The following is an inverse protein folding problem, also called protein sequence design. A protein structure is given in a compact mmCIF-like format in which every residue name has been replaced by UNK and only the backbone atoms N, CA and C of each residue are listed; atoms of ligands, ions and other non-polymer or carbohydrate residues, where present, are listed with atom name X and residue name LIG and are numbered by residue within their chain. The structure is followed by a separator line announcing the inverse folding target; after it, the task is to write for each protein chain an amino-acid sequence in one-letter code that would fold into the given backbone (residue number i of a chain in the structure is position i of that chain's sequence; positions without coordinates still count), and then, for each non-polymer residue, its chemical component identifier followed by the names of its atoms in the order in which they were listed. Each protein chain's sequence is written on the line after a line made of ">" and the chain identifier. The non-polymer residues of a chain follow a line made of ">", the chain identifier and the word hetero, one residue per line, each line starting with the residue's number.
data_IF_159605854960
#
_entry.id   IF_159605854960
#
_cell.length_a   1.000
_cell.length_b   1.000
_cell.length_c   1.000
_cell.angle_alpha   90.00
_cell.angle_beta   90.00
_cell.angle_gamma   90.00
#
_symmetry.space_group_name_H-M   'P 1'
#
loop_
_entity.id
_entity.type
_entity.pdbx_description
1 polymer ?
#
# COMPACT_ATOMS: atom_id res chain seq x y z
N UNK A 1 -13.46 22.12 14.54
CA UNK A 1 -12.25 21.37 15.44
C UNK A 1 -13.08 20.91 17.05
N UNK A 2 -12.90 22.77 17.14
CA UNK A 2 -13.14 22.79 18.79
C UNK A 2 -14.84 22.47 19.36
N UNK A 3 -15.71 22.34 18.31
CA UNK A 3 -16.60 21.83 19.02
C UNK A 3 -16.96 20.18 18.62
N UNK A 4 -16.13 19.46 17.41
CA UNK A 4 -15.93 18.57 17.57
C UNK A 4 -15.48 17.64 18.55
N UNK A 5 -14.41 18.17 19.17
CA UNK A 5 -13.84 17.54 20.07
C UNK A 5 -14.33 17.84 21.33
N UNK A 6 -15.38 19.05 21.78
CA UNK A 6 -16.09 18.48 23.10
C UNK A 6 -17.12 17.59 22.44
N UNK A 7 -17.79 17.50 21.37
CA UNK A 7 -18.75 16.18 21.51
C UNK A 7 -18.19 14.80 21.65
N UNK A 8 -17.06 14.63 20.99
CA UNK A 8 -16.58 13.74 21.26
C UNK A 8 -15.83 13.45 22.84
N UNK A 9 -15.62 14.12 23.19
CA UNK A 9 -15.01 14.05 24.70
C UNK A 9 -15.35 12.92 25.52
N UNK A 10 -16.92 12.69 25.66
CA UNK A 10 -17.36 11.69 26.60
C UNK A 10 -16.87 10.55 26.22
N UNK A 11 -16.53 10.15 24.40
CA UNK A 11 -16.57 9.17 24.47
C UNK A 11 -15.26 8.76 24.56
N UNK A 12 -14.41 9.62 24.37
CA UNK A 12 -12.52 9.76 24.57
C UNK A 12 -12.54 9.48 26.27
N UNK A 13 -13.05 9.64 27.11
CA UNK A 13 -13.47 9.55 28.36
C UNK A 13 -14.05 8.35 29.28
N UNK A 14 -14.68 7.45 27.43
CA UNK A 14 -14.29 6.19 28.48
C UNK A 14 -15.87 5.83 28.12
N UNK A 15 -16.59 6.73 27.88
CA UNK A 15 -18.93 6.57 27.54
C UNK A 15 -18.79 6.69 25.91
N UNK A 16 -19.84 6.20 25.81
CA UNK A 16 -20.22 6.24 24.34
C UNK A 16 -21.02 7.26 24.15
N UNK A 17 -20.56 7.96 22.64
CA UNK A 17 -21.24 9.35 22.51
C UNK A 17 -22.09 9.10 21.19
N UNK A 18 -22.77 10.06 21.24
CA UNK A 18 -24.10 9.89 19.95
C UNK A 18 -23.61 11.09 18.95
N UNK A 19 -23.14 10.71 17.52
CA UNK A 19 -23.02 12.14 16.72
C UNK A 19 -23.89 12.45 15.84
N UNK A 20 -24.34 13.24 15.49
CA UNK A 20 -25.36 13.27 14.37
C UNK A 20 -24.65 14.02 13.02
N UNK A 21 -24.56 13.45 11.82
CA UNK A 21 -23.97 13.53 10.98
C UNK A 21 -25.60 13.92 9.71
N UNK A 22 -24.17 15.86 9.21
CA UNK A 22 -24.87 16.49 8.36
C UNK A 22 -23.87 16.89 7.69
N UNK A 23 -24.19 16.95 5.72
CA UNK A 23 -23.17 17.93 4.88
C UNK A 23 -23.06 19.45 5.30
N UNK A 24 -21.39 19.58 5.53
CA UNK A 24 -21.18 20.79 5.48
C UNK A 24 -20.93 21.39 4.03
N UNK A 25 -21.07 22.72 3.64
CA UNK A 25 -20.57 22.91 2.02
C UNK A 25 -19.43 23.32 2.19
N UNK A 26 -18.33 22.23 1.50
CA UNK A 26 -17.12 22.23 1.31
C UNK A 26 -16.03 22.01 2.58
N UNK A 27 -16.38 21.19 3.30
CA UNK A 27 -16.15 21.10 4.80
C UNK A 27 -16.30 19.25 5.17
N UNK A 28 -17.63 19.23 4.79
CA UNK A 28 -17.89 17.31 5.11
C UNK A 28 -18.81 17.47 3.98
N UNK A 29 -18.31 16.03 3.29
CA UNK A 29 -19.51 15.34 2.24
C UNK A 29 -19.46 14.06 3.06
N UNK A 30 -21.04 13.43 2.66
CA UNK A 30 -21.21 12.29 3.33
C UNK A 30 -21.92 11.25 1.98
N UNK A 31 -21.40 10.44 1.81
CA UNK A 31 -21.65 9.34 0.56
C UNK A 31 -21.24 8.05 1.38
N UNK A 32 -22.80 7.62 0.30
CA UNK A 32 -23.34 5.85 0.85
C UNK A 32 -22.44 4.81 0.69
N UNK A 33 -22.08 3.80 1.26
CA UNK A 33 -21.08 3.31 0.92
C UNK A 33 -20.89 2.42 -0.46
N UNK A 34 -22.86 2.20 -1.04
CA UNK A 34 -23.08 1.42 -2.30
C UNK A 34 -22.83 2.93 -3.61
N UNK A 35 -22.69 4.03 -2.88
CA UNK A 35 -22.53 5.34 -3.65
C UNK A 35 -21.33 5.43 -4.19
N UNK A 36 -20.57 4.75 -3.15
CA UNK A 36 -18.63 5.30 -2.96
C UNK A 36 -18.26 4.99 -4.95
N UNK A 37 -17.58 5.62 -5.47
CA UNK A 37 -16.94 5.24 -6.63
C UNK A 37 -15.45 6.18 -6.21
N UNK A 38 -14.99 5.43 -5.89
CA UNK A 38 -13.25 6.35 -5.87
C UNK A 38 -12.87 6.68 -7.37
N UNK A 39 -12.96 5.87 -8.49
CA UNK A 39 -13.19 6.94 -9.93
C UNK A 39 -13.59 8.20 -9.92
N UNK A 40 -14.59 8.00 -9.67
CA UNK A 40 -15.79 9.22 -9.98
C UNK A 40 -15.57 10.22 -8.93
N UNK A 41 -14.99 9.77 -7.68
CA UNK A 41 -14.27 11.00 -6.47
C UNK A 41 -13.09 11.29 -6.97
N UNK A 42 -12.09 10.75 -8.00
CA UNK A 42 -10.80 11.49 -8.29
C UNK A 42 -10.81 12.51 -8.53
N UNK A 43 -11.98 12.88 -9.87
CA UNK A 43 -12.25 14.13 -10.27
C UNK A 43 -12.13 15.43 -9.60
N UNK A 44 -13.38 15.18 -8.42
CA UNK A 44 -12.95 16.03 -7.00
C UNK A 44 -11.49 15.98 -6.57
N UNK A 45 -11.42 15.01 -6.14
CA UNK A 45 -9.69 15.03 -5.36
C UNK A 45 -8.69 15.33 -5.88
N UNK A 46 -8.34 15.75 -7.91
CA UNK A 46 -7.49 16.60 -8.13
C UNK A 46 -7.25 18.09 -7.79
N UNK A 47 -7.80 18.55 -6.75
CA UNK A 47 -7.89 20.15 -6.74
C UNK A 47 -6.86 19.79 -5.44
N UNK A 48 -6.77 18.84 -4.59
CA UNK A 48 -6.56 18.78 -3.26
C UNK A 48 -4.24 18.46 -3.75
N UNK A 49 -3.83 19.15 -2.81
CA UNK A 49 -2.47 18.40 -2.97
C UNK A 49 -2.00 17.40 -1.90
N UNK A 50 -2.90 16.73 -1.15
CA UNK A 50 -2.68 15.65 -0.69
C UNK A 50 -4.00 15.07 -0.26
N UNK A 51 -4.41 14.07 -0.30
CA UNK A 51 -5.30 13.03 -0.56
C UNK A 51 -5.57 11.77 0.73
N UNK A 52 -5.57 11.56 1.82
CA UNK A 52 -5.71 10.45 2.73
C UNK A 52 -7.33 9.79 2.76
N UNK A 53 -7.02 8.38 2.20
CA UNK A 53 -8.17 7.60 2.27
C UNK A 53 -7.70 6.97 3.92
N UNK A 54 -7.96 6.72 5.13
CA UNK A 54 -8.16 6.05 5.70
C UNK A 54 -9.28 4.94 6.09
N UNK A 55 -9.32 3.46 6.87
CA UNK A 55 -9.77 2.42 6.74
C UNK A 55 -9.18 1.92 8.16
N UNK A 56 -10.14 1.24 8.94
CA UNK A 56 -9.88 0.35 10.32
C UNK A 56 -8.86 -0.30 10.29
N UNK A 57 -9.04 -1.35 8.86
CA UNK A 57 -8.18 -2.60 9.11
C UNK A 57 -7.43 -2.32 8.10
N UNK A 58 -6.29 -3.07 7.91
CA UNK A 58 -5.23 -2.84 6.99
C UNK A 58 -6.07 -4.04 5.49
N UNK A 59 -6.78 -4.95 5.95
CA UNK A 59 -7.50 -5.63 4.77
C UNK A 59 -8.03 -4.52 4.12
N UNK A 60 -9.28 -3.71 4.45
CA UNK A 60 -9.54 -2.67 3.90
C UNK A 60 -8.86 -1.67 3.14
N UNK A 61 -8.19 -1.47 4.14
CA UNK A 61 -6.75 -0.45 3.18
C UNK A 61 -6.24 -0.90 2.07
N UNK A 62 -6.12 -1.93 1.96
CA UNK A 62 -4.95 -2.82 0.72
C UNK A 62 -6.37 -3.05 -0.23
N UNK A 63 -7.70 -3.50 0.20
CA UNK A 63 -8.28 -3.69 -0.61
C UNK A 63 -8.97 -2.47 -1.42
N UNK A 64 -8.74 -1.14 -1.20
CA UNK A 64 -9.27 0.09 -1.66
C UNK A 64 -8.29 -0.09 -2.27
N UNK A 65 -6.71 0.01 -2.09
CA UNK A 65 -5.48 0.41 -3.09
C UNK A 65 -5.70 -0.28 -4.21
N UNK A 66 -6.02 -1.61 -4.13
CA UNK A 66 -6.00 -2.80 -5.05
C UNK A 66 -7.06 -2.63 -5.96
N UNK A 67 -8.29 -1.86 -5.67
CA UNK A 67 -9.64 -1.15 -6.57
C UNK A 67 -9.21 0.23 -7.16
N UNK A 68 -7.96 1.03 -6.65
CA UNK A 68 -7.25 2.18 -7.63
C UNK A 68 -6.20 2.51 -7.49
N UNK A 69 -5.63 1.40 -8.17
CA UNK A 69 -3.91 0.67 -8.36
C UNK A 69 -3.34 1.64 -9.17
N UNK A 70 -2.22 2.41 -8.82
CA UNK A 70 -1.12 3.06 -9.48
C UNK A 70 -1.63 4.57 -9.27
N UNK A 71 -2.62 4.69 -8.38
CA UNK A 71 -3.37 6.08 -7.70
C UNK A 71 -2.93 6.37 -6.11
N UNK A 72 -3.74 5.36 -5.64
CA UNK A 72 -3.22 5.15 -3.96
C UNK A 72 -2.35 4.32 -3.75
N UNK A 73 -1.03 4.34 -2.71
CA UNK A 73 -0.18 4.11 -1.86
C UNK A 73 -0.51 3.92 -0.78
N UNK A 74 -0.30 2.36 -0.38
CA UNK A 74 -0.95 2.03 1.04
C UNK A 74 0.39 2.49 1.97
N UNK A 75 0.42 3.17 3.02
CA UNK A 75 1.19 3.27 3.97
C UNK A 75 1.17 1.87 4.99
N UNK A 76 3.08 1.48 4.51
CA UNK A 76 3.66 0.72 4.93
C UNK A 76 3.36 0.39 6.54
N UNK A 77 3.23 -0.83 6.99
CA UNK A 77 3.67 -1.09 8.74
C UNK A 77 5.41 -0.58 9.07
N UNK A 78 5.50 -0.20 10.24
CA UNK A 78 6.87 0.15 10.40
C UNK A 78 7.65 -1.17 10.84
N UNK A 79 7.06 -1.93 10.91
CA UNK A 79 7.50 -3.90 10.83
C UNK A 79 7.92 -4.44 9.82
N UNK A 80 7.13 -4.37 8.60
CA UNK A 80 7.25 -4.70 7.28
C UNK A 80 7.36 -5.99 7.03
N UNK A 81 7.24 -6.94 7.75
CA UNK A 81 7.29 -8.11 7.94
C UNK A 81 7.32 -8.98 6.45
N UNK A 82 6.81 -8.57 5.38
CA UNK A 82 6.64 -9.01 4.11
C UNK A 82 8.08 -8.63 3.38
N UNK A 83 8.53 -7.29 3.75
CA UNK A 83 9.93 -7.51 3.02
C UNK A 83 10.69 -8.23 3.39
N UNK A 84 11.11 -8.91 4.92
CA UNK A 84 11.85 -9.23 5.42
C UNK A 84 11.46 -10.82 4.91
N UNK A 85 10.66 -11.23 4.90
CA UNK A 85 9.42 -12.59 4.65
C UNK A 85 10.74 -12.80 3.41
N UNK A 86 9.92 -12.24 2.27
CA UNK A 86 10.70 -12.50 0.78
C UNK A 86 12.37 -11.78 0.85
N UNK A 87 12.96 -10.86 1.80
CA UNK A 87 14.46 -11.04 1.68
C UNK A 87 14.98 -12.00 2.16
N UNK A 88 14.55 -13.09 3.46
CA UNK A 88 14.68 -14.09 3.69
C UNK A 88 14.72 -15.69 1.86
N UNK A 89 13.24 -15.42 1.33
CA UNK A 89 13.43 -16.48 0.62
C UNK A 89 14.57 -15.65 -0.38
N UNK A 90 14.77 -14.51 -1.17
CA UNK A 90 15.68 -14.24 -1.92
C UNK A 90 17.07 -15.00 -1.62
N UNK A 91 17.39 -14.81 -0.37
CA UNK A 91 18.75 -15.44 0.11
C UNK A 91 18.96 -17.03 0.23
N UNK A 92 17.64 -17.51 0.65
CA UNK A 92 17.39 -19.26 0.49
C UNK A 92 16.94 -19.41 -0.64
N UNK A 93 16.30 -19.00 -1.74
CA UNK A 93 16.10 -19.50 -3.10
C UNK A 93 17.05 -19.48 -4.19
N UNK A 94 17.26 -20.70 -5.08
CA UNK A 94 18.03 -20.98 -6.01
C UNK A 94 17.11 -20.99 -7.43
N UNK A 95 17.81 -20.93 -8.42
CA UNK A 95 17.01 -21.60 -9.43
C UNK A 95 15.46 -20.87 -9.88
N UNK A 96 14.57 -21.94 -10.61
CA UNK A 96 13.23 -21.52 -10.40
C UNK A 96 12.73 -21.11 -9.51
N UNK A 97 13.12 -21.46 -8.12
CA UNK A 97 12.45 -21.23 -7.01
C UNK A 97 12.74 -19.47 -6.51
N UNK A 98 14.33 -19.13 -6.94
CA UNK A 98 14.36 -17.50 -6.83
C UNK A 98 13.26 -16.89 -7.86
N UNK A 99 13.37 -17.34 -8.83
CA UNK A 99 12.07 -16.72 -10.18
C UNK A 99 11.34 -16.63 -9.62
N UNK A 100 10.71 -17.29 -8.96
CA UNK A 100 9.17 -18.00 -8.29
C UNK A 100 8.95 -16.92 -7.29
N UNK A 101 9.80 -16.54 -6.16
CA UNK A 101 9.19 -16.06 -5.12
C UNK A 101 9.92 -14.26 -5.32
N UNK A 102 10.91 -13.57 -6.75
CA UNK A 102 10.29 -12.69 -7.25
C UNK A 102 9.50 -12.36 -7.40
N UNK A 103 8.54 -12.98 -8.62
CA UNK A 103 7.68 -12.73 -9.09
C UNK A 103 6.45 -12.60 -7.89
N UNK A 104 6.57 -13.69 -7.08
CA UNK A 104 5.54 -13.25 -5.52
C UNK A 104 5.38 -12.80 -4.91
N UNK A 105 6.50 -11.77 -4.94
CA UNK A 105 6.66 -10.16 -4.11
C UNK A 105 6.12 -9.17 -4.77
N UNK A 106 6.32 -9.21 -6.66
CA UNK A 106 5.96 -8.08 -6.84
C UNK A 106 4.81 -8.17 -6.90
N UNK A 107 3.96 -9.44 -7.33
CA UNK A 107 2.46 -9.37 -7.44
C UNK A 107 1.63 -9.19 -5.62
N UNK A 108 2.71 -9.18 -4.58
CA UNK A 108 2.62 -8.28 -3.53
C UNK A 108 2.34 -7.09 -3.67
N UNK A 109 2.97 -5.90 -4.34
CA UNK A 109 3.16 -4.63 -4.67
C UNK A 109 2.41 -4.09 -5.65
N UNK A 110 2.19 -4.76 -6.76
CA UNK A 110 1.54 -4.43 -8.32
C UNK A 110 0.35 -5.42 -8.53
N UNK A 111 -0.74 -4.93 -9.19
CA UNK A 111 -1.74 -6.00 -9.59
C UNK A 111 -1.53 -6.07 -10.83
N UNK A 112 -2.18 -7.40 -11.33
CA UNK A 112 -2.02 -8.16 -12.54
C UNK A 112 -1.11 -9.39 -12.93
N UNK A 113 0.01 -9.19 -11.76
CA UNK A 113 0.98 -9.58 -12.23
C UNK A 113 0.81 -11.66 -11.69
N UNK A 114 0.24 -11.92 -10.64
CA UNK A 114 -0.60 -13.62 -11.13
C UNK A 114 -1.38 -13.75 -12.57
N UNK A 115 -2.23 -12.55 -12.86
CA UNK A 115 -2.59 -13.49 -14.11
C UNK A 115 -2.07 -13.13 -15.67
N UNK A 116 -1.34 -11.86 -15.95
CA UNK A 116 -0.39 -11.33 -16.64
C UNK A 116 0.73 -12.20 -16.74
N UNK A 117 1.52 -12.94 -15.84
CA UNK A 117 2.58 -13.65 -15.45
C UNK A 117 2.30 -15.32 -15.47
N UNK A 118 1.02 -15.11 -15.57
CA UNK A 118 0.12 -16.65 -14.63
C UNK A 118 1.43 -18.23 -15.74
N UNK A 119 1.62 -17.52 -17.07
CA UNK A 119 2.42 -18.21 -18.02
C UNK A 119 4.08 -19.03 -17.33
N UNK A 120 4.60 -18.42 -16.97
CA UNK A 120 5.94 -18.09 -15.89
C UNK A 120 5.81 -18.72 -14.93
N UNK A 121 5.09 -18.55 -14.13
CA UNK A 121 4.31 -18.71 -12.61
C UNK A 121 4.05 -20.20 -12.30
N UNK A 122 3.24 -20.94 -13.44
CA UNK A 122 2.77 -22.51 -14.12
C UNK A 122 4.49 -23.22 -14.03
N UNK A 123 5.06 -22.42 -15.13
CA UNK A 123 6.22 -22.96 -15.82
C UNK A 123 7.03 -23.37 -14.33
N UNK A 124 7.45 -22.02 -13.78
CA UNK A 124 8.23 -22.05 -12.64
C UNK A 124 7.72 -22.97 -11.06
N UNK A 125 6.75 -23.30 -11.27
CA UNK A 125 5.87 -23.78 -10.09
C UNK A 125 6.43 -25.34 -10.57
N UNK A 126 6.73 -25.72 -11.66
CA UNK A 126 6.59 -26.88 -12.53
C UNK A 126 8.28 -27.13 -12.51
N UNK A 127 8.93 -26.57 -12.07
CA UNK A 127 10.35 -26.43 -12.06
C UNK A 127 11.34 -26.89 -13.04
N UNK A 128 10.31 -25.55 -14.17
CA UNK A 128 10.62 -25.38 -15.22
C UNK A 128 10.97 -23.98 -16.19
N UNK A 129 12.41 -24.25 -16.33
CA UNK A 129 12.91 -22.99 -17.05
C UNK A 129 12.72 -22.51 -18.30
N UNK A 130 11.96 -23.40 -19.56
CA UNK A 130 11.65 -24.06 -20.43
C UNK A 130 10.52 -22.60 -20.60
N UNK A 131 11.08 -20.98 -20.76
CA UNK A 131 10.01 -20.62 -21.55
C UNK A 131 9.78 -20.22 -23.23
N UNK A 132 10.20 -21.00 -23.91
CA UNK A 132 9.87 -21.27 -25.30
C UNK A 132 8.57 -20.61 -26.07
N UNK A 133 8.28 -21.06 -25.29
CA UNK A 133 6.76 -21.39 -26.20
C UNK A 133 5.79 -19.80 -25.40
N UNK A 134 6.30 -19.40 -24.80
CA UNK A 134 5.66 -17.83 -24.30
C UNK A 134 5.89 -17.02 -25.00
N UNK A 135 5.03 -16.22 -25.37
CA UNK A 135 5.04 -15.35 -26.46
C UNK A 135 4.73 -13.80 -26.04
N UNK A 136 4.42 -13.69 -24.62
CA UNK A 136 3.92 -12.52 -23.66
C UNK A 136 5.19 -12.16 -23.49
N UNK A 137 5.62 -11.09 -23.66
CA UNK A 137 6.66 -10.70 -22.33
C UNK A 137 7.75 -11.20 -22.62
N UNK A 138 8.10 -11.77 -23.80
CA UNK A 138 9.77 -12.61 -24.21
C UNK A 138 10.76 -11.86 -23.49
N UNK A 139 10.95 -10.69 -22.90
CA UNK A 139 11.64 -9.60 -22.47
C UNK A 139 11.89 -10.37 -20.68
N UNK A 140 10.52 -10.65 -20.57
CA UNK A 140 10.91 -11.11 -18.93
C UNK A 140 10.99 -12.33 -19.05
N UNK A 141 10.28 -13.40 -19.84
CA UNK A 141 11.33 -14.36 -20.06
C UNK A 141 12.55 -14.98 -19.80
N UNK A 142 13.34 -13.79 -20.77
CA UNK A 142 14.69 -13.94 -20.73
C UNK A 142 15.60 -13.66 -19.22
N UNK A 143 15.02 -12.61 -19.30
CA UNK A 143 15.29 -12.06 -17.66
C UNK A 143 15.34 -13.22 -16.48
N UNK A 144 14.11 -14.10 -16.43
CA UNK A 144 13.89 -14.85 -15.52
C UNK A 144 15.11 -15.67 -15.47
N UNK A 145 14.64 -16.08 -16.96
CA UNK A 145 16.16 -17.14 -17.24
C UNK A 145 17.79 -16.62 -16.83
N UNK A 146 18.01 -15.81 -16.75
CA UNK A 146 19.34 -15.18 -16.80
C UNK A 146 19.41 -15.41 -14.68
N UNK A 147 18.17 -15.01 -14.34
CA UNK A 147 18.25 -15.14 -12.65
C UNK A 147 18.34 -16.71 -12.45
N UNK A 148 17.96 -17.44 -12.92
CA UNK A 148 17.73 -18.97 -13.10
C UNK A 148 19.23 -19.51 -13.08
N UNK A 149 20.18 -18.96 -14.08
CA UNK A 149 21.07 -19.49 -14.46
C UNK A 149 22.19 -18.64 -13.62
N UNK A 150 22.12 -17.50 -13.12
CA UNK A 150 22.77 -16.85 -12.11
C UNK A 150 21.96 -16.29 -11.52
N UNK A 151 22.26 -16.11 -10.05
CA UNK A 151 21.81 -15.41 -9.24
C UNK A 151 22.10 -14.42 -9.06
N UNK A 152 22.99 -13.30 -9.77
CA UNK A 152 23.50 -12.49 -9.22
C UNK A 152 22.10 -11.32 -9.18
N UNK A 153 22.78 -10.31 -8.04
CA UNK A 153 22.12 -9.11 -7.67
C UNK A 153 21.72 -8.38 -8.78
N UNK A 154 22.77 -7.71 -9.98
CA UNK A 154 22.53 -7.68 -11.40
C UNK A 154 21.02 -8.19 -11.75
N UNK A 155 20.93 -9.35 -12.11
CA UNK A 155 19.70 -10.12 -12.97
C UNK A 155 18.65 -9.87 -12.11
N UNK A 156 18.13 -9.81 -10.74
CA UNK A 156 17.51 -9.39 -9.56
C UNK A 156 16.88 -8.15 -10.09
N UNK A 157 17.70 -7.37 -10.20
CA UNK A 157 17.63 -5.43 -10.21
C UNK A 157 16.92 -5.73 -11.91
N UNK A 158 17.45 -6.08 -12.94
CA UNK A 158 17.04 -5.99 -13.80
C UNK A 158 15.11 -6.63 -14.22
N UNK A 159 15.04 -7.73 -13.51
CA UNK A 159 13.84 -7.88 -13.37
C UNK A 159 12.58 -6.86 -13.22
N UNK A 160 13.13 -6.22 -11.83
CA UNK A 160 12.33 -5.23 -10.84
C UNK A 160 12.23 -4.04 -11.98
N UNK A 161 13.68 -3.50 -12.57
CA UNK A 161 13.25 -2.07 -13.28
C UNK A 161 12.29 -2.48 -14.52
N UNK A 162 12.46 -4.26 -15.54
CA UNK A 162 11.65 -4.59 -16.53
C UNK A 162 10.09 -4.41 -16.02
N UNK A 163 9.84 -4.20 -14.51
CA UNK A 163 8.16 -4.06 -14.26
C UNK A 163 7.60 -2.47 -13.87
N UNK A 164 8.94 -2.07 -13.31
CA UNK A 164 8.56 -0.83 -13.22
C UNK A 164 8.76 0.24 -14.45
N UNK A 165 9.34 0.10 -15.54
CA UNK A 165 9.03 0.51 -16.84
C UNK A 165 7.48 -0.15 -17.63
N UNK A 166 7.38 -1.09 -17.30
CA UNK A 166 6.17 -1.64 -17.98
C UNK A 166 5.09 -0.97 -17.14
N UNK A 167 4.19 -0.43 -17.94
CA UNK A 167 2.83 0.17 -17.29
C UNK A 167 1.73 -0.36 -17.37
N UNK A 168 1.75 -2.01 -17.44
CA UNK A 168 0.55 -2.36 -17.45
C UNK A 168 0.72 -2.92 -16.01
N UNK A 169 1.62 -3.36 -15.43
CA UNK A 169 1.33 -3.01 -13.66
C UNK A 169 1.26 -2.17 -12.99
N UNK A 170 0.55 -2.06 -12.02
CA UNK A 170 -0.14 -0.75 -11.01
C UNK A 170 0.71 -1.07 -9.90
N UNK A 171 1.40 -0.61 -9.40
CA UNK A 171 1.89 -0.74 -7.94
C UNK A 171 0.70 0.07 -7.24
N UNK A 172 0.63 -0.68 -5.68
CA UNK A 172 -0.36 0.19 -4.86
C UNK A 172 0.66 -0.11 -3.38
N UNK A 173 1.84 -0.89 -3.51
CA UNK A 173 2.42 -1.22 -2.58
C UNK A 173 4.18 -0.17 -3.10
N UNK A 174 4.11 0.61 -3.48
CA UNK A 174 5.54 1.07 -4.02
C UNK A 174 6.80 1.34 -2.96
N UNK A 175 6.50 1.96 -2.30
CA UNK A 175 7.55 1.97 -0.92
C UNK A 175 7.96 0.44 -0.62
N UNK A 176 7.17 -0.70 -0.27
CA UNK A 176 7.98 -1.68 0.20
C UNK A 176 8.70 -2.39 -1.44
N UNK A 177 8.07 -1.88 -2.59
CA UNK A 177 8.97 -2.32 -4.09
C UNK A 177 10.32 -1.96 -4.04
N UNK A 178 10.20 -0.20 -3.75
CA UNK A 178 11.49 0.24 -3.40
C UNK A 178 12.70 -0.39 -2.71
N UNK A 179 11.96 -0.66 -1.33
CA UNK A 179 12.60 -0.83 0.02
C UNK A 179 13.43 -2.36 -0.59
N UNK A 180 12.87 -3.12 -1.01
CA UNK A 180 13.80 -4.15 -1.50
C UNK A 180 14.40 -4.13 -2.72
N UNK A 181 14.21 -3.41 -3.90
CA UNK A 181 15.23 -2.79 -4.67
C UNK A 181 16.48 -2.16 -3.86
N UNK A 182 16.30 -1.23 -3.32
CA UNK A 182 17.14 -0.36 -2.21
C UNK A 182 18.27 -2.03 -1.28
N UNK A 183 17.18 -3.06 -0.94
CA UNK A 183 18.06 -4.12 -0.25
C UNK A 183 18.38 -5.16 -1.05
N UNK A 184 18.48 -5.21 -2.34
CA UNK A 184 19.20 -6.01 -3.70
C UNK A 184 20.31 -4.96 -3.48
N UNK A 185 20.46 -3.63 -4.20
CA UNK A 185 21.32 -2.92 -4.27
C UNK A 185 22.52 -3.14 -3.48
N UNK A 186 22.03 -2.85 -1.86
CA UNK A 186 22.99 -3.15 -0.97
C UNK A 186 24.04 -3.62 -0.52
N UNK A 187 23.03 -4.86 -0.59
CA UNK A 187 23.44 -6.33 -0.50
C UNK A 187 24.64 -6.70 -1.25
N UNK A 188 24.55 -6.31 -2.65
CA UNK A 188 25.36 -6.52 -3.71
C UNK A 188 26.97 -5.36 -3.31
N UNK A 189 26.56 -3.94 -3.15
CA UNK A 189 27.46 -3.13 -2.56
C UNK A 189 28.73 -3.25 -1.94
N UNK A 190 27.23 -3.60 -0.18
CA UNK A 190 28.49 -4.25 1.19
C UNK A 190 29.04 -6.24 1.13
N UNK A 191 28.58 -6.35 0.12
CA UNK A 191 28.66 -7.98 -0.25
C UNK A 191 27.97 -8.66 1.13
N UNK A 192 26.71 -8.72 1.47
CA UNK A 192 25.94 -9.17 2.38
C UNK A 192 24.86 -9.55 2.44
N UNK A 193 24.02 -10.38 2.97
CA UNK A 193 22.82 -11.19 2.38
C UNK A 193 21.36 -10.05 2.11
N UNK A 194 20.83 -10.19 1.71
CA UNK A 194 19.53 -9.68 1.17
C UNK A 194 18.80 -9.38 2.40
N UNK A 195 18.41 -10.06 3.17
CA UNK A 195 17.76 -10.09 4.95
C UNK A 195 18.59 -8.85 5.61
N UNK A 196 20.07 -8.93 5.22
CA UNK A 196 20.91 -8.27 6.33
C UNK A 196 20.92 -6.86 5.90
N UNK A 197 20.49 -6.42 4.10
CA UNK A 197 20.51 -5.02 3.99
C UNK A 197 19.45 -4.51 3.63
N UNK A 198 17.90 -5.35 4.13
CA UNK A 198 16.55 -4.76 4.37
C UNK A 198 16.45 -4.35 5.84
N UNK A 199 17.44 -5.20 6.74
CA UNK A 199 17.36 -4.62 7.93
C UNK A 199 17.81 -3.20 8.03
N UNK A 200 19.60 -2.91 7.37
CA UNK A 200 19.10 -1.45 7.50
C UNK A 200 18.67 -0.37 6.53
N UNK A 201 18.46 -1.38 4.99
CA UNK A 201 17.18 -0.12 4.73
C UNK A 201 16.52 0.18 5.43
N UNK A 202 15.59 -0.35 6.43
CA UNK A 202 14.48 -0.05 6.63
C UNK A 202 14.88 0.55 8.37
N UNK A 203 15.96 0.60 8.78
CA UNK A 203 16.42 1.56 9.66
C UNK A 203 16.73 2.48 9.44
N UNK A 204 17.39 3.08 8.20
CA UNK A 204 17.08 4.50 7.87
C UNK A 204 15.95 4.72 7.40
N UNK A 205 15.10 4.00 6.75
CA UNK A 205 13.85 4.67 6.30
C UNK A 205 13.21 5.14 7.78
N UNK A 206 13.18 4.39 8.64
CA UNK A 206 12.52 4.56 9.97
C UNK A 206 12.97 5.86 10.84
N UNK A 207 14.59 6.49 10.83
CA UNK A 207 15.08 7.63 10.93
C UNK A 207 14.76 8.64 10.20
N UNK A 208 14.96 8.35 9.22
CA UNK A 208 14.13 9.61 8.08
C UNK A 208 12.98 9.41 7.55
N UNK A 209 12.86 10.66 8.41
CA UNK A 209 10.81 10.30 8.92
C UNK A 209 10.45 10.25 7.37
N UNK A 210 9.42 9.33 7.87
CA UNK A 210 8.40 8.38 6.78
C UNK A 210 7.59 9.63 5.97
N UNK A 211 8.41 10.58 4.99
CA UNK A 211 7.62 11.27 4.28
C UNK A 211 6.94 10.64 3.25
N UNK A 212 6.31 10.54 2.98
CA UNK A 212 5.35 9.57 1.91
C UNK A 212 5.16 10.75 0.79
N UNK A 213 6.12 10.49 0.14
CA UNK A 213 5.56 11.77 -1.30
C UNK A 213 4.13 11.65 -2.19
N UNK A 214 3.72 10.82 -1.71
CA UNK A 214 2.55 10.61 -2.59
C UNK A 214 1.60 11.53 -2.13
N UNK A 215 1.01 12.04 -3.85
CA UNK A 215 -0.34 12.47 -3.38
C UNK A 215 -1.21 11.82 -3.13
N UNK A 216 -2.05 10.77 -3.07
CA UNK A 216 -2.86 10.01 -2.70
C UNK A 216 -2.44 8.63 -1.56
N UNK A 217 -2.72 8.77 -0.76
CA UNK A 217 -2.12 7.83 0.49
C UNK A 217 -3.28 6.84 0.66
N UNK A 218 -3.45 5.74 1.05
CA UNK A 218 -3.80 5.09 2.02
C UNK A 218 -3.62 4.40 3.51
N UNK A 219 -4.42 4.75 3.94
CA UNK A 219 -3.70 4.68 6.04
C UNK A 219 -4.57 3.78 6.59
N UNK A 220 -4.04 3.36 8.13
CA UNK A 220 -5.22 2.81 9.14
C UNK A 220 -4.90 3.93 10.24
N UNK A 221 -5.73 4.48 10.80
CA UNK A 221 -6.00 5.45 11.78
C UNK A 221 -4.71 5.70 12.68
N UNK A 222 -4.64 4.80 13.04
CA UNK A 222 -3.24 5.26 14.10
C UNK A 222 -1.77 5.45 13.71
N UNK A 223 -1.55 5.37 11.91
CA UNK A 223 -0.81 5.20 11.23
C UNK A 223 -0.39 6.72 11.12
N UNK A 224 -1.59 7.31 10.84
CA UNK A 224 -1.83 8.76 10.21
C UNK A 224 -1.90 9.86 11.57
N UNK A 225 -1.23 9.46 12.51
CA UNK A 225 -1.28 10.42 13.79
C UNK A 225 0.33 11.17 13.18
N UNK A 226 -0.11 12.35 13.74
CA UNK A 226 0.96 13.43 13.69
C UNK A 226 0.95 13.93 11.87
N UNK A 227 0.14 13.34 11.19
CA UNK A 227 0.29 13.78 9.64
C UNK A 227 -0.87 14.49 9.17
N UNK A 228 -1.01 15.93 8.41
CA UNK A 228 -1.94 16.30 7.75
C UNK A 228 -1.99 16.41 6.34
N UNK A 229 -3.17 16.63 6.15
CA UNK A 229 -4.40 15.93 4.49
C UNK A 229 -5.03 17.23 3.59
N UNK A 230 -4.63 17.95 2.86
CA UNK A 230 -5.90 18.71 2.19
C UNK A 230 -7.44 18.43 2.22
N UNK A 231 -6.92 16.70 2.00
CA UNK A 231 -8.49 16.36 1.92
C UNK A 231 -8.39 15.00 2.31
N UNK A 232 -9.45 14.03 3.11
CA UNK A 232 -9.15 12.63 4.06
C UNK A 232 -10.55 12.46 3.85
N UNK A 233 -10.59 10.96 3.46
CA UNK A 233 -12.00 10.10 3.29
C UNK A 233 -11.72 9.31 4.26
N UNK A 234 -12.85 9.38 5.07
CA UNK A 234 -12.68 8.08 6.60
C UNK A 234 -14.01 7.27 5.67
N UNK A 235 -13.23 6.27 5.96
CA UNK A 235 -14.63 4.74 5.65
C UNK A 235 -14.98 4.52 7.08
N UNK A 236 -16.09 4.26 7.10
CA UNK A 236 -17.01 4.12 8.37
C UNK A 236 -18.05 2.64 8.06
N UNK A 237 -17.09 2.16 7.01
CA UNK A 237 -18.13 0.84 6.39
C UNK A 237 -17.78 -0.13 7.80
N UNK A 238 -16.78 0.35 8.53
CA UNK A 238 -16.23 -0.85 9.91
C UNK A 238 -16.46 0.91 10.55
N UNK A 239 -17.15 -0.13 12.38
CA UNK A 239 -17.07 0.79 13.22
C UNK A 239 -16.05 1.40 13.65
N UNK A 240 -15.39 3.03 13.96
CA UNK A 240 -14.10 3.67 14.73
C UNK A 240 -14.84 3.56 15.89
N UNK A 241 -13.92 3.24 16.74
CA UNK A 241 -14.02 4.10 18.19
C UNK A 241 -13.96 5.51 18.59
N UNK A 242 -14.45 6.25 19.46
CA UNK A 242 -14.38 8.06 18.99
C UNK A 242 -12.37 8.26 19.26
N UNK A 243 -11.72 7.62 19.59
CA UNK A 243 -10.56 8.36 19.53
C UNK A 243 -10.05 8.05 17.92
N UNK A 244 -10.15 6.77 17.47
CA UNK A 244 -9.92 6.36 15.75
C UNK A 244 -10.46 8.07 15.43
N UNK A 245 -11.78 7.89 15.03
CA UNK A 245 -12.86 9.26 14.31
C UNK A 245 -12.46 10.28 14.84
N UNK A 246 -11.86 11.10 15.86
CA UNK A 246 -11.12 12.12 16.47
C UNK A 246 -10.00 12.38 15.42
N UNK A 247 -9.26 11.28 15.23
CA UNK A 247 -8.00 11.23 14.96
C UNK A 247 -7.99 11.53 12.96
N UNK A 248 -9.38 10.38 12.89
CA UNK A 248 -9.63 10.58 11.73
C UNK A 248 -9.81 12.06 10.72
N UNK A 249 -10.73 12.38 11.70
CA UNK A 249 -11.55 13.85 11.11
C UNK A 249 -10.30 15.11 11.06
N UNK A 250 -9.89 15.01 12.62
CA UNK A 250 -8.49 16.08 12.58
C UNK A 250 -7.17 15.95 11.90
N UNK A 251 -7.17 14.92 10.79
CA UNK A 251 -6.04 14.97 9.56
C UNK A 251 -6.48 15.59 8.33
N UNK A 252 -7.49 16.52 8.52
CA UNK A 252 -8.26 17.05 7.38
C UNK A 252 -7.73 18.36 7.12
N UNK A 253 -7.40 19.25 6.46
CA UNK A 253 -7.00 21.01 6.34
C UNK A 253 -8.39 21.43 6.05
N UNK A 254 -8.85 20.70 4.96
CA UNK A 254 -9.90 21.36 4.08
C UNK A 254 -11.24 20.68 3.77
N UNK A 255 -11.06 19.54 3.24
CA UNK A 255 -11.95 18.74 3.42
C UNK A 255 -12.34 17.48 3.89
N UNK A 256 -13.18 16.73 4.41
CA UNK A 256 -13.86 15.29 4.62
C UNK A 256 -14.62 14.88 3.49
N UNK A 257 -14.33 13.79 3.37
CA UNK A 257 -15.48 12.90 2.37
C UNK A 257 -15.43 11.57 3.63
N UNK A 258 -17.08 11.26 3.86
CA UNK A 258 -17.31 10.42 5.05
C UNK A 258 -18.22 9.54 4.15
N UNK A 259 -17.43 8.26 4.21
CA UNK A 259 -18.13 6.50 3.81
C UNK A 259 -19.00 6.65 4.59
N UNK A 260 -20.44 6.50 4.81
CA UNK A 260 -21.27 5.89 5.63
C UNK A 260 -22.83 6.34 4.98
N UNK A 261 -24.03 5.32 5.57
CA UNK A 261 -25.21 5.39 5.18
C UNK A 261 -25.49 5.58 6.73
N UNK A 262 -25.35 6.01 7.24
CA UNK A 262 -26.04 6.48 8.86
C UNK A 262 -25.70 7.88 9.28
N UNK A 263 -27.21 8.26 9.00
CA UNK A 263 -27.24 9.44 9.50
C UNK A 263 -26.63 9.82 11.35
N UNK A 264 -26.69 9.10 12.22
CA UNK A 264 -26.36 9.23 13.18
C UNK A 264 -24.93 8.11 13.81
N UNK A 265 -23.78 8.34 13.97
CA UNK A 265 -22.99 7.51 14.48
C UNK A 265 -23.07 7.32 16.27
N UNK A 266 -22.83 5.74 16.15
CA UNK A 266 -22.67 5.02 17.63
C UNK A 266 -21.45 5.38 17.74
N UNK A 267 -20.39 5.99 18.47
CA UNK A 267 -18.87 5.54 18.98
C UNK A 267 -18.59 5.53 20.24
N UNK A 268 -17.82 3.99 20.08
CA UNK A 268 -17.38 3.45 21.40
C UNK A 268 -16.22 4.19 21.67
N UNK A 269 -15.60 3.89 23.35
CA UNK A 269 -14.64 4.44 23.89
C UNK A 269 -13.15 4.02 22.98
#
# INVERSE_FOLDING_TARGET
>A
LEELRSHLLPAIQGRQCMISIAPISNILEVIAPLDFDGYKLLRQLQQYKSVLYLAKWENDQLAFCKKMPGIFQQDEKQDCGILFEYARLFDQSENEQLALSILCFINECATRVSSECNSYIKRLKSGSSDFSRIKKYEQLGRLLKLVIENNSSQNLIEVFHWFEENKQFKFYRMELYQEMLRSIRLAATKAIDIYDAATLVRNDSTLQKRYTNFKYLSSRTLLSKGLEFDCVIVDMTKELTAKEFYVAMTRAKKMVYLITDKSTLILKP
#
